data_IF_620785063016
#
_entry.id   IF_620785063016
#
_cell.length_a   1.000
_cell.length_b   1.000
_cell.length_c   1.000
_cell.angle_alpha   90.00
_cell.angle_beta   90.00
_cell.angle_gamma   90.00
#
_symmetry.space_group_name_H-M   'P 1'
#
loop_
_entity.id
_entity.type
_entity.pdbx_description
1 polymer ?
#
# COMPACT_ATOMS: atom_id res chain seq x y z
N UNK A 1 49.78 -9.47 32.96
CA UNK A 1 50.79 -9.85 31.85
C UNK A 1 49.78 -9.85 30.29
N UNK A 2 50.37 -8.31 29.40
CA UNK A 2 50.28 -8.47 28.03
C UNK A 2 49.26 -8.80 27.23
N UNK A 3 48.46 -7.27 27.03
CA UNK A 3 48.67 -6.61 25.96
C UNK A 3 49.18 -7.29 24.43
N UNK A 4 47.78 -7.23 23.66
CA UNK A 4 48.10 -6.26 22.25
C UNK A 4 47.00 -5.60 21.64
N UNK A 5 47.39 -4.44 21.37
CA UNK A 5 46.61 -3.06 20.61
C UNK A 5 47.01 -3.58 18.94
N UNK A 6 45.85 -3.47 17.73
CA UNK A 6 46.55 -2.61 16.89
C UNK A 6 46.01 -1.77 16.33
N UNK A 7 45.96 -0.79 16.19
CA UNK A 7 45.30 0.45 15.24
C UNK A 7 46.32 0.32 14.60
N UNK A 8 45.44 0.51 13.11
CA UNK A 8 46.01 1.08 11.78
C UNK A 8 44.65 1.43 10.47
N UNK A 9 44.79 2.43 9.53
CA UNK A 9 44.76 3.83 9.82
C UNK A 9 44.24 4.02 8.33
N UNK A 10 43.94 5.68 8.14
CA UNK A 10 43.15 6.22 7.54
C UNK A 10 44.17 6.60 6.16
N UNK A 11 43.52 6.04 5.21
CA UNK A 11 43.98 6.94 3.95
C UNK A 11 43.12 7.07 2.80
N UNK A 12 42.64 8.47 2.85
CA UNK A 12 41.78 9.22 2.17
C UNK A 12 43.33 9.52 1.02
N UNK A 13 42.95 9.67 -0.53
CA UNK A 13 43.54 10.15 -1.65
C UNK A 13 42.47 10.64 -2.65
N UNK A 14 42.52 12.25 -2.61
CA UNK A 14 41.72 12.88 -3.73
C UNK A 14 42.98 12.84 -4.47
N UNK A 15 42.02 12.48 -5.83
CA UNK A 15 42.41 13.47 -7.60
C UNK A 15 41.63 13.59 -8.50
N UNK A 16 41.70 15.14 -8.68
CA UNK A 16 40.84 15.94 -9.30
C UNK A 16 41.50 15.67 -10.72
N UNK A 17 40.65 16.32 -11.96
CA UNK A 17 40.49 16.58 -13.24
C UNK A 17 41.98 15.92 -14.04
N UNK A 18 41.43 15.91 -15.73
CA UNK A 18 40.46 16.81 -16.49
C UNK A 18 40.28 16.09 -18.19
N UNK A 19 39.49 16.33 -18.49
CA UNK A 19 39.55 16.77 -20.12
C UNK A 19 38.41 15.76 -20.75
N UNK A 20 37.24 16.30 -21.33
CA UNK A 20 36.56 16.66 -22.34
C UNK A 20 36.42 15.25 -23.21
N UNK A 21 34.41 15.25 -23.38
CA UNK A 21 34.19 16.00 -24.79
C UNK A 21 32.89 15.68 -24.19
N UNK A 22 32.37 16.41 -26.12
CA UNK A 22 30.89 17.28 -25.78
C UNK A 22 29.56 15.95 -26.24
N UNK A 23 28.45 16.88 -25.39
CA UNK A 23 27.17 15.83 -26.33
C UNK A 23 26.67 16.61 -27.77
N UNK A 24 25.98 15.86 -28.38
CA UNK A 24 25.42 16.44 -29.67
C UNK A 24 24.64 16.89 -29.31
N UNK A 25 23.85 18.12 -29.99
CA UNK A 25 22.94 18.72 -30.21
C UNK A 25 22.58 19.13 -31.53
N UNK A 26 21.42 18.60 -31.51
CA UNK A 26 20.70 18.33 -32.95
C UNK A 26 19.96 20.02 -33.34
N UNK A 27 19.88 20.65 -34.13
CA UNK A 27 19.48 21.70 -34.53
C UNK A 27 19.28 20.99 -36.53
N UNK A 28 18.23 21.52 -36.86
CA UNK A 28 17.42 21.12 -37.91
C UNK A 28 18.17 21.58 -38.91
N UNK A 29 17.41 21.14 -40.45
CA UNK A 29 18.28 21.36 -41.62
C UNK A 29 17.73 22.33 -42.34
N UNK A 30 18.29 23.39 -42.98
CA UNK A 30 17.75 24.79 -43.45
C UNK A 30 18.15 24.04 -44.97
N UNK A 31 17.17 24.31 -46.00
CA UNK A 31 17.03 24.24 -47.18
C UNK A 31 17.77 25.05 -48.28
N UNK A 32 18.32 24.84 -49.06
CA UNK A 32 18.86 25.52 -50.25
C UNK A 32 17.97 26.56 -50.70
N UNK A 33 18.35 27.74 -51.33
CA UNK A 33 18.12 28.78 -52.19
C UNK A 33 17.93 28.08 -54.19
N UNK A 34 16.52 28.18 -54.34
CA UNK A 34 16.46 27.97 -55.95
C UNK A 34 16.34 28.88 -56.58
N UNK A 35 17.69 28.86 -57.38
CA UNK A 35 17.62 29.72 -58.72
C UNK A 35 16.79 30.55 -59.80
N UNK A 36 16.83 31.65 -59.52
CA UNK A 36 15.53 32.84 -60.36
C UNK A 36 16.40 33.33 -61.62
N UNK A 37 15.75 32.63 -62.74
CA UNK A 37 16.32 32.61 -64.02
C UNK A 37 16.09 33.64 -64.57
N UNK A 38 16.76 34.87 -64.97
CA UNK A 38 16.82 36.05 -65.42
C UNK A 38 16.40 35.90 -67.15
N UNK A 39 14.72 36.66 -67.42
CA UNK A 39 14.76 36.53 -68.97
C UNK A 39 14.71 38.00 -69.42
N UNK A 40 15.60 38.03 -70.17
CA UNK A 40 15.76 39.14 -71.20
C UNK A 40 14.94 39.49 -72.02
N UNK A 41 14.83 40.38 -72.32
CA UNK A 41 13.34 41.00 -73.54
C UNK A 41 14.32 41.35 -74.69
N UNK A 42 13.90 40.45 -75.75
CA UNK A 42 14.36 40.62 -77.02
C UNK A 42 13.46 41.87 -78.31
N UNK A 43 13.95 42.93 -78.59
CA UNK A 43 13.17 44.00 -79.26
C UNK A 43 13.15 43.52 -80.66
N UNK A 44 12.35 43.49 -81.48
CA UNK A 44 12.58 44.19 -82.95
C UNK A 44 11.07 44.96 -82.99
N UNK A 45 10.79 45.67 -83.76
CA UNK A 45 9.89 46.63 -84.73
C UNK A 45 9.24 46.26 -85.54
N UNK A 46 7.65 46.26 -85.61
CA UNK A 46 6.69 46.20 -86.82
C UNK A 46 5.20 47.12 -86.59
N UNK A 47 4.99 47.96 -87.30
CA UNK A 47 3.68 48.88 -87.01
C UNK A 47 2.78 48.37 -87.42
N UNK A 48 1.60 48.77 -86.67
CA UNK A 48 0.04 49.59 -87.52
C UNK A 48 -0.61 49.75 -86.46
N UNK A 49 -1.07 51.23 -86.16
CA UNK A 49 -2.27 51.60 -85.31
C UNK A 49 -3.69 51.08 -86.43
N UNK A 50 -4.64 51.65 -86.12
CA UNK A 50 -5.40 52.47 -85.25
C UNK A 50 -6.97 51.41 -84.83
N UNK A 51 -6.99 52.16 -83.57
CA UNK A 51 -8.24 52.73 -83.09
C UNK A 51 -8.57 52.17 -81.39
N UNK A 52 -8.19 53.76 -80.69
CA UNK A 52 -8.86 53.84 -79.41
C UNK A 52 -10.16 54.19 -79.09
N UNK A 53 -10.75 53.75 -78.58
CA UNK A 53 -12.09 53.83 -77.82
C UNK A 53 -12.01 54.77 -76.65
N UNK A 54 -11.88 56.12 -76.69
CA UNK A 54 -12.00 56.77 -75.65
C UNK A 54 -13.04 57.01 -75.13
N UNK A 55 -13.03 56.15 -73.60
CA UNK A 55 -13.72 56.26 -72.11
C UNK A 55 -13.48 57.64 -71.55
N UNK A 56 -14.57 58.43 -71.27
CA UNK A 56 -14.68 59.47 -70.95
C UNK A 56 -13.55 59.41 -69.35
N UNK A 57 -13.28 60.46 -69.34
CA UNK A 57 -12.39 60.60 -67.60
C UNK A 57 -13.20 60.02 -66.80
N UNK A 58 -14.79 60.20 -66.80
CA UNK A 58 -15.83 60.41 -65.64
C UNK A 58 -15.87 58.55 -65.31
N UNK A 59 -15.75 58.24 -67.03
CA UNK A 59 -16.11 56.32 -66.90
C UNK A 59 -14.67 55.66 -66.30
N UNK A 60 -13.83 56.58 -66.18
CA UNK A 60 -12.45 56.24 -65.42
C UNK A 60 -12.60 56.01 -64.21
N UNK A 61 -12.88 57.32 -63.63
CA UNK A 61 -13.36 57.58 -62.41
C UNK A 61 -14.18 56.75 -61.40
N UNK A 62 -15.66 56.49 -61.81
CA UNK A 62 -16.21 55.23 -61.86
C UNK A 62 -15.57 54.04 -61.75
N UNK A 63 -14.98 53.62 -62.69
CA UNK A 63 -14.45 52.36 -62.60
C UNK A 63 -13.20 52.19 -61.34
N UNK A 64 -12.59 53.28 -61.74
CA UNK A 64 -11.39 53.38 -59.90
C UNK A 64 -12.17 53.35 -58.91
N UNK A 65 -13.10 53.41 -58.41
CA UNK A 65 -14.40 53.98 -57.74
C UNK A 65 -14.56 52.56 -57.05
N UNK A 66 -14.93 51.54 -58.07
CA UNK A 66 -15.83 50.32 -58.25
C UNK A 66 -14.42 49.45 -57.64
N UNK A 67 -13.27 49.83 -58.01
CA UNK A 67 -12.24 48.81 -57.92
C UNK A 67 -12.03 49.13 -56.76
N UNK A 68 -11.57 50.52 -56.11
CA UNK A 68 -11.41 50.37 -54.77
C UNK A 68 -12.30 50.07 -53.32
N UNK A 69 -13.36 50.36 -54.04
CA UNK A 69 -14.49 49.37 -53.51
C UNK A 69 -14.19 48.12 -53.02
N UNK A 70 -14.28 47.31 -54.37
CA UNK A 70 -14.02 45.97 -54.31
C UNK A 70 -13.19 45.59 -53.11
N UNK A 71 -11.67 45.84 -53.49
CA UNK A 71 -10.19 45.58 -53.03
C UNK A 71 -10.11 46.10 -51.34
N UNK A 72 -11.47 47.19 -51.19
CA UNK A 72 -11.68 47.34 -49.63
C UNK A 72 -12.48 46.65 -48.64
N UNK A 73 -13.57 46.04 -49.94
CA UNK A 73 -14.35 44.67 -49.53
C UNK A 73 -13.30 43.58 -48.69
N UNK A 74 -12.59 42.87 -50.09
CA UNK A 74 -11.88 42.22 -49.91
C UNK A 74 -11.03 41.84 -48.51
N UNK A 75 -10.26 43.38 -48.32
CA UNK A 75 -9.42 43.62 -47.30
C UNK A 75 -9.93 43.57 -45.89
N UNK A 76 -11.51 43.99 -45.93
CA UNK A 76 -12.17 43.82 -44.45
C UNK A 76 -12.31 42.34 -44.46
N UNK A 77 -12.82 41.91 -45.50
CA UNK A 77 -13.53 39.80 -45.32
C UNK A 77 -12.12 39.08 -44.77
N UNK A 78 -10.74 39.52 -45.23
CA UNK A 78 -9.77 38.74 -45.16
C UNK A 78 -8.95 39.78 -43.67
N UNK A 79 -9.31 40.80 -43.21
CA UNK A 79 -9.60 41.00 -41.69
C UNK A 79 -10.23 40.35 -40.62
N UNK A 80 -11.82 40.46 -41.20
CA UNK A 80 -12.57 39.64 -40.30
C UNK A 80 -12.11 38.00 -39.74
N UNK A 81 -11.96 37.45 -41.05
CA UNK A 81 -11.29 35.93 -41.15
C UNK A 81 -9.73 35.89 -40.13
N UNK A 82 -9.18 36.74 -40.15
CA UNK A 82 -7.68 37.17 -39.20
C UNK A 82 -8.15 37.09 -37.68
N UNK A 83 -9.57 37.92 -37.36
CA UNK A 83 -9.97 38.71 -36.30
C UNK A 83 -10.76 37.62 -35.74
N UNK A 84 -11.21 36.12 -36.94
CA UNK A 84 -11.85 34.78 -36.35
C UNK A 84 -11.30 34.09 -35.84
N UNK A 85 -10.10 33.70 -36.72
CA UNK A 85 -8.80 32.91 -36.36
C UNK A 85 -8.12 32.91 -35.20
N UNK A 86 -7.57 34.34 -34.96
CA UNK A 86 -6.81 35.03 -33.94
C UNK A 86 -7.92 34.72 -32.57
N UNK A 87 -9.27 34.82 -32.24
CA UNK A 87 -10.30 34.52 -31.83
C UNK A 87 -10.32 32.60 -31.33
N UNK A 88 -10.38 32.28 -32.56
CA UNK A 88 -10.21 30.59 -32.13
C UNK A 88 -8.64 30.24 -31.53
N UNK A 89 -7.68 31.00 -32.03
CA UNK A 89 -6.54 30.73 -31.47
C UNK A 89 -6.37 30.88 -30.04
N UNK A 90 -6.85 32.46 -29.43
CA UNK A 90 -7.11 32.55 -28.01
C UNK A 90 -8.25 31.60 -26.81
N UNK A 91 -9.34 31.32 -27.62
CA UNK A 91 -10.29 30.28 -27.35
C UNK A 91 -8.78 28.87 -27.07
N UNK A 92 -8.75 28.43 -27.96
CA UNK A 92 -7.87 26.91 -27.95
C UNK A 92 -6.56 27.56 -26.78
N UNK A 93 -6.12 28.57 -26.59
CA UNK A 93 -4.91 28.64 -26.20
C UNK A 93 -5.49 29.11 -24.47
N UNK A 94 -6.79 29.64 -24.64
CA UNK A 94 -7.07 29.18 -23.00
C UNK A 94 -8.10 28.01 -22.48
N UNK A 95 -8.14 27.16 -23.27
CA UNK A 95 -8.82 25.75 -23.22
C UNK A 95 -7.70 25.18 -22.62
N UNK A 96 -6.72 24.99 -23.30
CA UNK A 96 -5.65 24.11 -23.12
C UNK A 96 -4.74 24.50 -21.89
N UNK A 97 -4.79 26.06 -21.54
CA UNK A 97 -4.19 26.52 -20.24
C UNK A 97 -5.38 26.19 -19.04
N UNK A 98 -6.61 25.93 -19.23
CA UNK A 98 -7.45 25.50 -17.87
C UNK A 98 -7.32 23.72 -18.00
N UNK A 99 -7.26 23.44 -18.85
CA UNK A 99 -6.37 21.57 -19.17
C UNK A 99 -5.33 21.72 -18.23
N UNK A 100 -4.71 22.16 -18.16
CA UNK A 100 -3.11 21.97 -18.23
C UNK A 100 -3.13 22.57 -16.40
N UNK A 101 -3.94 23.83 -16.02
CA UNK A 101 -4.20 23.76 -14.78
C UNK A 101 -5.12 22.79 -13.90
N UNK A 102 -6.13 22.03 -14.66
CA UNK A 102 -6.96 21.05 -14.10
C UNK A 102 -5.75 19.92 -13.59
N UNK A 103 -4.94 19.60 -14.40
CA UNK A 103 -4.34 18.57 -14.68
C UNK A 103 -2.81 18.72 -13.06
N UNK A 104 -2.22 20.27 -13.25
CA UNK A 104 -1.71 20.58 -12.25
C UNK A 104 -2.13 20.26 -10.95
N UNK A 105 -4.05 20.88 -10.76
CA UNK A 105 -4.61 20.93 -9.44
C UNK A 105 -4.46 19.44 -8.91
N UNK A 106 -4.87 18.30 -10.16
CA UNK A 106 -5.30 17.03 -9.17
C UNK A 106 -4.05 16.70 -9.44
N UNK A 107 -2.50 16.62 -9.66
CA UNK A 107 -1.55 16.08 -9.29
C UNK A 107 -1.14 16.79 -7.61
N UNK A 108 -1.01 18.03 -8.26
CA UNK A 108 -1.58 18.47 -6.40
C UNK A 108 -1.82 17.93 -5.15
N UNK A 109 -3.24 17.48 -5.83
CA UNK A 109 -4.04 17.24 -4.42
C UNK A 109 -3.25 15.36 -4.38
N UNK A 110 -3.16 14.74 -5.46
CA UNK A 110 -2.50 13.83 -5.31
C UNK A 110 -0.96 13.32 -4.39
N UNK A 111 0.12 14.64 -4.97
CA UNK A 111 1.03 14.59 -3.79
C UNK A 111 1.00 15.31 -2.85
N UNK A 112 -0.11 15.42 -1.96
CA UNK A 112 -0.52 16.09 -1.01
C UNK A 112 -1.43 14.86 0.03
N UNK A 113 -1.44 13.96 -0.84
CA UNK A 113 -1.85 12.98 0.32
C UNK A 113 -0.63 12.42 1.00
N UNK A 114 -1.24 11.88 2.60
CA UNK A 114 -0.27 11.49 3.16
C UNK A 114 0.96 10.76 2.26
N UNK A 115 2.45 10.35 2.51
CA UNK A 115 2.84 9.39 2.28
C UNK A 115 2.62 8.01 3.41
N UNK A 116 1.74 7.40 3.70
CA UNK A 116 1.30 6.61 4.18
C UNK A 116 2.46 5.05 4.23
N UNK A 117 3.06 5.20 5.28
CA UNK A 117 3.99 3.81 5.68
C UNK A 117 3.30 2.75 6.19
N UNK A 118 4.60 1.43 5.98
CA UNK A 118 3.69 0.24 6.43
C UNK A 118 4.72 -0.44 7.20
N UNK A 119 5.52 0.55 7.65
CA UNK A 119 6.15 -0.61 8.45
C UNK A 119 5.92 0.00 9.96
N UNK A 120 5.68 -1.13 10.70
CA UNK A 120 5.59 -1.05 12.08
C UNK A 120 6.22 -1.98 13.21
N UNK A 121 6.76 -1.78 14.39
CA UNK A 121 7.30 -2.65 15.57
C UNK A 121 6.30 -2.49 16.39
N UNK A 122 6.73 -3.58 17.43
CA UNK A 122 6.50 -3.34 18.73
C UNK A 122 6.72 -2.55 20.03
N UNK A 123 8.34 -1.90 19.46
CA UNK A 123 8.82 -0.80 20.33
C UNK A 123 8.87 0.37 19.98
N UNK A 124 9.33 1.53 20.56
CA UNK A 124 9.70 2.95 19.89
C UNK A 124 9.05 3.83 19.39
N UNK A 125 9.52 4.41 18.16
CA UNK A 125 8.61 5.62 17.35
C UNK A 125 7.56 4.75 16.44
N UNK A 126 7.84 3.37 16.36
CA UNK A 126 7.16 2.78 15.33
C UNK A 126 6.10 1.50 15.90
N UNK A 127 5.75 1.96 16.99
CA UNK A 127 5.60 1.32 18.40
C UNK A 127 3.87 1.02 18.41
N UNK A 128 3.23 0.45 19.45
CA UNK A 128 2.41 0.33 19.08
C UNK A 128 0.57 1.79 19.26
N UNK A 129 1.95 2.58 20.27
CA UNK A 129 1.30 3.96 20.63
C UNK A 129 1.23 4.86 19.58
N UNK A 130 1.84 4.34 18.15
CA UNK A 130 1.98 5.37 17.02
C UNK A 130 1.60 4.76 15.89
N UNK A 131 0.97 3.38 16.03
CA UNK A 131 0.50 2.81 14.88
C UNK A 131 -0.29 3.53 13.79
N UNK A 132 -0.94 4.70 14.73
CA UNK A 132 -2.20 5.41 13.89
C UNK A 132 -2.21 6.15 13.07
N UNK A 133 -0.40 6.68 13.36
CA UNK A 133 0.35 8.03 12.92
C UNK A 133 1.03 7.57 11.66
N UNK A 134 1.46 6.18 11.76
CA UNK A 134 2.06 5.63 10.55
C UNK A 134 1.47 5.65 9.49
N UNK A 135 -0.01 5.60 9.34
CA UNK A 135 -1.22 5.22 8.31
C UNK A 135 -2.17 5.49 8.36
N UNK A 136 -2.98 6.13 8.26
CA UNK A 136 -4.22 6.69 8.04
C UNK A 136 -5.08 5.16 7.90
N UNK A 137 -5.06 4.51 7.37
CA UNK A 137 -5.63 3.79 7.18
C UNK A 137 -5.65 2.43 8.58
N UNK A 138 -5.22 3.13 9.43
CA UNK A 138 -4.57 2.17 10.77
C UNK A 138 -4.84 3.23 11.75
N UNK A 139 -6.07 4.42 11.46
CA UNK A 139 -6.63 4.93 12.62
C UNK A 139 -7.67 3.94 13.70
N UNK A 140 -7.82 2.95 13.26
CA UNK A 140 -8.93 2.40 14.26
C UNK A 140 -7.63 2.02 15.58
N UNK A 141 -6.68 1.86 15.39
CA UNK A 141 -5.23 1.63 16.44
C UNK A 141 -5.30 2.16 17.37
N UNK A 142 -5.98 3.56 17.08
CA UNK A 142 -6.18 4.43 18.33
C UNK A 142 -8.08 5.14 18.25
N UNK A 143 -8.78 5.17 17.30
CA UNK A 143 -10.11 5.43 17.71
C UNK A 143 -10.71 4.09 17.85
N UNK A 144 -10.26 3.10 17.40
CA UNK A 144 -11.32 2.13 17.58
C UNK A 144 -12.36 1.89 19.24
N UNK A 145 -12.95 1.21 19.68
CA UNK A 145 -13.85 1.48 20.71
C UNK A 145 -13.73 -0.11 21.23
N UNK A 146 -13.58 -1.07 20.24
CA UNK A 146 -13.67 -2.20 20.51
C UNK A 146 -12.40 -2.89 20.12
N UNK A 147 -10.98 -2.86 20.48
CA UNK A 147 -9.79 -2.90 20.34
C UNK A 147 -9.48 -4.35 20.76
N UNK A 148 -8.59 -4.89 20.18
CA UNK A 148 -7.76 -6.27 21.23
C UNK A 148 -6.24 -6.45 21.50
N UNK A 149 -5.98 -6.82 22.60
CA UNK A 149 -6.42 -7.82 23.48
C UNK A 149 -6.79 -6.75 24.49
N UNK A 150 -7.47 -7.78 25.12
CA UNK A 150 -8.37 -6.76 26.96
C UNK A 150 -7.53 -7.71 27.73
N UNK A 151 -7.82 -7.25 29.05
CA UNK A 151 -7.69 -8.41 30.21
C UNK A 151 -9.44 -8.58 29.96
N UNK A 152 -9.38 -9.63 30.68
CA UNK A 152 -10.84 -10.79 30.85
C UNK A 152 -10.69 -10.97 32.22
N UNK A 153 -12.00 -9.76 32.73
CA UNK A 153 -12.50 -9.88 34.01
C UNK A 153 -13.71 -10.24 33.97
N UNK A 154 -14.41 -10.60 35.30
CA UNK A 154 -15.64 -11.30 35.44
C UNK A 154 -16.45 -10.75 34.60
N UNK A 155 -16.60 -12.34 33.80
CA UNK A 155 -16.92 -12.56 32.76
C UNK A 155 -18.82 -13.03 32.64
N UNK A 156 -19.45 -13.02 32.08
CA UNK A 156 -20.47 -13.34 32.22
C UNK A 156 -20.79 -14.79 32.52
N UNK A 157 -20.83 -15.53 33.24
CA UNK A 157 -21.35 -17.30 33.14
C UNK A 157 -22.55 -17.54 32.05
N UNK A 158 -22.17 -18.26 31.34
CA UNK A 158 -23.68 -18.79 30.76
C UNK A 158 -23.22 -19.86 30.10
N UNK A 159 -24.01 -20.93 29.68
CA UNK A 159 -24.49 -22.11 29.18
C UNK A 159 -23.57 -21.67 27.19
N UNK A 160 -22.50 -21.63 27.15
CA UNK A 160 -21.99 -21.25 26.05
C UNK A 160 -22.09 -22.77 24.99
N UNK A 161 -22.29 -22.45 23.89
CA UNK A 161 -22.07 -23.71 22.75
C UNK A 161 -20.76 -23.82 22.84
N UNK A 162 -20.37 -25.24 22.79
CA UNK A 162 -19.65 -25.94 22.39
C UNK A 162 -18.53 -25.40 21.67
N UNK A 163 -17.25 -25.16 21.59
CA UNK A 163 -16.66 -25.02 20.10
C UNK A 163 -16.38 -26.36 19.02
N UNK A 164 -16.95 -26.47 18.16
CA UNK A 164 -16.37 -27.63 17.32
C UNK A 164 -15.40 -27.42 16.36
N UNK A 165 -14.46 -28.32 16.67
CA UNK A 165 -13.22 -28.34 16.10
C UNK A 165 -13.60 -29.33 15.03
N UNK A 166 -12.82 -29.49 13.82
CA UNK A 166 -12.53 -29.97 12.55
C UNK A 166 -10.96 -29.94 11.90
N UNK A 167 -10.70 -29.96 12.44
CA UNK A 167 -9.33 -29.89 12.35
C UNK A 167 -8.16 -31.66 11.87
N UNK A 168 -7.82 -31.21 11.14
CA UNK A 168 -6.54 -32.44 10.34
C UNK A 168 -5.46 -32.18 10.20
N UNK A 169 -4.75 -33.51 10.31
CA UNK A 169 -3.01 -33.36 9.93
C UNK A 169 -3.15 -32.67 8.44
N UNK A 170 -2.46 -30.97 7.93
CA UNK A 170 -2.49 -30.34 7.24
C UNK A 170 -1.04 -29.90 6.20
N UNK A 171 -0.72 -30.28 5.17
CA UNK A 171 0.23 -29.00 4.39
C UNK A 171 0.32 -27.90 5.20
N UNK A 172 1.89 -27.11 5.46
CA UNK A 172 2.01 -25.73 5.87
C UNK A 172 2.83 -25.30 4.94
N UNK A 173 2.86 -23.93 5.65
CA UNK A 173 4.23 -23.19 5.40
C UNK A 173 4.24 -22.31 6.14
N UNK A 174 5.60 -21.76 6.62
CA UNK A 174 6.16 -21.17 7.99
C UNK A 174 6.95 -19.42 7.11
N UNK A 175 6.64 -18.64 7.94
CA UNK A 175 7.15 -17.27 7.58
C UNK A 175 7.09 -16.77 8.63
N UNK A 176 8.89 -16.63 8.63
CA UNK A 176 9.35 -15.51 9.65
C UNK A 176 8.80 -13.98 9.23
N UNK A 177 7.23 -13.22 9.49
CA UNK A 177 6.88 -12.38 8.58
C UNK A 177 7.62 -10.47 9.55
N UNK A 178 8.91 -11.09 10.28
CA UNK A 178 9.54 -9.59 11.09
C UNK A 178 8.87 -9.33 12.25
N UNK A 179 7.20 -9.79 12.28
CA UNK A 179 6.58 -9.10 13.61
C UNK A 179 6.32 -10.51 14.14
N UNK A 180 6.69 -11.69 13.53
CA UNK A 180 6.06 -13.29 14.66
C UNK A 180 6.47 -13.94 13.57
N UNK A 181 6.74 -15.44 14.06
CA UNK A 181 6.42 -16.71 13.20
C UNK A 181 5.55 -16.93 12.74
N UNK A 182 4.96 -16.92 11.24
CA UNK A 182 3.31 -17.05 11.01
C UNK A 182 3.15 -18.59 10.21
N UNK A 183 1.97 -19.43 10.46
CA UNK A 183 2.19 -20.58 9.93
C UNK A 183 0.94 -20.47 9.08
N UNK A 184 1.32 -20.63 7.72
CA UNK A 184 -0.15 -21.19 6.39
C UNK A 184 -0.46 -21.82 6.98
N UNK A 185 -1.65 -22.78 7.15
CA UNK A 185 -2.24 -23.56 6.87
C UNK A 185 -2.96 -24.16 5.90
N UNK A 186 -2.82 -25.22 5.21
CA UNK A 186 -3.62 -25.68 4.01
C UNK A 186 -5.34 -25.45 4.25
N UNK A 187 -6.29 -25.49 3.13
CA UNK A 187 -7.81 -25.46 3.91
C UNK A 187 -7.88 -27.06 4.15
N UNK A 188 -9.55 -26.93 4.50
CA UNK A 188 -10.03 -28.13 5.43
C UNK A 188 -10.20 -28.00 6.82
N UNK A 189 -9.46 -27.30 7.82
CA UNK A 189 -9.12 -26.92 9.07
C UNK A 189 -10.75 -26.27 9.69
N UNK A 190 -11.33 -26.26 10.15
CA UNK A 190 -12.89 -25.85 10.50
C UNK A 190 -12.83 -25.71 11.83
N UNK A 191 -13.30 -24.34 12.27
CA UNK A 191 -13.60 -23.68 13.94
C UNK A 191 -15.55 -23.75 13.55
N UNK A 192 -16.30 -24.49 13.99
CA UNK A 192 -17.66 -23.78 14.00
C UNK A 192 -17.96 -23.73 15.68
N UNK A 193 -18.95 -22.24 15.71
CA UNK A 193 -19.28 -21.61 16.68
C UNK A 193 -20.58 -20.94 16.64
N UNK A 194 -21.46 -20.86 17.11
CA UNK A 194 -22.93 -19.57 17.04
C UNK A 194 -23.36 -19.68 15.76
N UNK A 195 -23.52 -21.29 15.41
CA UNK A 195 -23.91 -21.19 14.12
C UNK A 195 -23.34 -20.69 12.76
N UNK A 196 -21.95 -20.59 13.06
CA UNK A 196 -21.32 -20.03 11.26
C UNK A 196 -20.20 -21.02 11.96
N UNK A 197 -19.46 -21.43 10.75
CA UNK A 197 -18.28 -22.15 10.62
C UNK A 197 -17.00 -20.83 9.71
N UNK A 198 -15.61 -21.20 10.09
CA UNK A 198 -15.14 -20.51 10.06
C UNK A 198 -13.59 -21.47 9.74
N UNK A 199 -12.99 -21.37 8.74
CA UNK A 199 -11.99 -21.77 8.16
C UNK A 199 -10.54 -21.37 8.31
N UNK A 200 -9.72 -22.20 9.39
CA UNK A 200 -8.02 -21.83 9.79
C UNK A 200 -7.60 -21.45 8.37
N UNK A 201 -6.83 -20.38 8.32
CA UNK A 201 -5.97 -19.73 7.33
C UNK A 201 -4.29 -19.68 8.00
N UNK A 202 -4.59 -19.27 9.38
CA UNK A 202 -3.08 -19.34 10.16
C UNK A 202 -3.06 -19.11 11.24
N UNK A 203 -1.76 -19.81 11.79
CA UNK A 203 -1.93 -19.37 13.22
C UNK A 203 -0.09 -18.49 13.87
N UNK A 204 -0.39 -17.66 14.61
CA UNK A 204 1.21 -17.40 14.80
C UNK A 204 1.15 -17.24 16.35
N UNK A 205 2.74 -16.56 16.92
CA UNK A 205 2.65 -16.55 18.49
C UNK A 205 3.22 -15.00 18.87
N UNK A 206 2.72 -14.64 20.29
CA UNK A 206 2.78 -13.68 21.13
C UNK A 206 3.99 -14.48 22.31
N UNK A 207 4.63 -13.23 22.20
CA UNK A 207 5.77 -12.93 24.05
C UNK A 207 6.13 -12.13 23.99
N UNK A 208 5.06 -11.23 25.86
CA UNK A 208 4.41 -11.94 26.45
C UNK A 208 2.87 -12.30 25.82
N UNK A 209 2.08 -13.50 26.75
CA UNK A 209 0.90 -13.66 26.39
C UNK A 209 -0.13 -12.30 25.88
N UNK A 210 -0.85 -12.09 24.95
CA UNK A 210 -1.46 -10.71 24.49
C UNK A 210 -2.87 -10.48 25.27
N UNK A 211 -3.46 -11.50 25.26
CA UNK A 211 -4.55 -11.51 26.50
C UNK A 211 -3.92 -11.52 28.25
N UNK A 212 -4.90 -10.69 28.70
CA UNK A 212 -4.70 -11.55 30.59
C UNK A 212 -6.17 -12.00 30.75
N UNK A 213 -5.78 -12.72 32.02
CA UNK A 213 -7.06 -13.33 32.93
C UNK A 213 -6.69 -12.28 34.10
N UNK A 214 -7.85 -11.93 34.69
CA UNK A 214 -7.76 -11.27 35.65
C UNK A 214 -6.51 -10.23 36.23
N UNK A 215 -6.36 -9.99 35.24
CA UNK A 215 -4.85 -8.95 35.49
C UNK A 215 -3.55 -9.59 34.78
N UNK A 216 -3.58 -11.23 35.08
CA UNK A 216 -2.12 -12.08 34.93
C UNK A 216 -2.02 -12.50 33.36
N UNK A 217 -1.36 -12.35 33.24
CA UNK A 217 -0.47 -12.40 31.78
C UNK A 217 -0.04 -13.79 31.54
N UNK A 218 0.16 -14.35 30.40
CA UNK A 218 0.79 -15.78 30.14
C UNK A 218 2.16 -15.95 29.68
N UNK A 219 2.76 -16.20 29.42
CA UNK A 219 4.32 -16.36 29.08
C UNK A 219 4.15 -15.96 27.28
N UNK A 220 3.63 -17.19 26.67
CA UNK A 220 3.56 -17.06 25.33
C UNK A 220 1.54 -16.72 25.13
N UNK A 221 1.65 -16.62 23.64
CA UNK A 221 0.24 -17.15 23.43
C UNK A 221 0.33 -17.67 21.93
N UNK A 222 -0.53 -18.27 20.91
CA UNK A 222 -1.04 -18.52 20.10
C UNK A 222 -1.74 -17.93 19.45
N UNK A 223 -2.14 -17.56 18.13
CA UNK A 223 -3.51 -16.85 17.65
C UNK A 223 -3.95 -18.04 16.63
N UNK A 224 -5.06 -18.44 16.29
CA UNK A 224 -5.42 -19.29 15.54
C UNK A 224 -6.76 -18.43 15.10
N UNK A 225 -6.08 -17.63 13.60
CA UNK A 225 -6.97 -16.91 12.36
C UNK A 225 -7.71 -17.67 11.86
N UNK A 226 -9.26 -17.44 12.33
CA UNK A 226 -10.24 -18.43 11.36
C UNK A 226 -10.94 -17.27 10.46
N UNK A 227 -11.24 -17.66 9.29
CA UNK A 227 -12.19 -16.94 8.34
C UNK A 227 -13.16 -17.87 7.41
N UNK A 228 -14.64 -17.08 8.13
CA UNK A 228 -15.77 -17.76 7.21
C UNK A 228 -15.73 -17.24 5.57
N UNK A 229 -16.94 -17.93 5.47
CA UNK A 229 -17.48 -17.53 4.12
C UNK A 229 -17.63 -16.21 3.25
N UNK A 230 -18.38 -15.60 4.75
CA UNK A 230 -18.98 -14.04 4.36
C UNK A 230 -17.64 -13.06 5.10
N UNK A 231 -16.40 -13.50 5.24
CA UNK A 231 -15.41 -12.73 5.66
C UNK A 231 -15.72 -12.31 7.06
N UNK A 232 -16.13 -12.70 7.93
CA UNK A 232 -16.15 -13.15 9.39
C UNK A 232 -14.91 -13.36 9.89
N UNK A 233 -13.97 -12.72 10.74
CA UNK A 233 -12.56 -13.58 11.48
C UNK A 233 -13.49 -14.23 13.10
N UNK A 234 -12.41 -14.80 13.15
CA UNK A 234 -12.53 -15.30 14.60
C UNK A 234 -10.92 -15.62 14.79
N UNK A 235 -10.66 -15.47 15.86
CA UNK A 235 -9.41 -15.62 15.96
C UNK A 235 -9.50 -16.68 17.83
N UNK A 236 -9.29 -17.89 17.71
CA UNK A 236 -8.47 -18.56 18.60
C UNK A 236 -7.83 -18.39 19.57
N UNK A 237 -7.59 -17.59 20.77
CA UNK A 237 -6.21 -17.91 21.42
C UNK A 237 -6.08 -18.98 22.51
N UNK A 238 -4.70 -19.46 22.48
CA UNK A 238 -4.41 -20.41 23.07
C UNK A 238 -2.98 -19.83 24.16
N UNK A 239 -3.43 -19.62 25.91
CA UNK A 239 -2.77 -19.31 26.59
C UNK A 239 -1.30 -20.04 26.63
N UNK A 240 -0.17 -20.04 26.75
CA UNK A 240 0.54 -20.98 26.85
C UNK A 240 1.66 -20.51 28.23
N UNK A 241 1.77 -21.54 29.28
CA UNK A 241 2.70 -21.58 30.23
C UNK A 241 4.08 -22.23 30.00
N UNK A 242 4.60 -22.47 30.98
CA UNK A 242 6.14 -23.19 31.00
C UNK A 242 5.33 -24.78 31.17
N UNK A 243 5.93 -25.44 30.82
CA UNK A 243 5.59 -27.01 31.56
C UNK A 243 6.23 -28.10 30.58
N UNK A 244 5.42 -29.07 30.15
CA UNK A 244 6.18 -30.03 29.31
C UNK A 244 6.00 -29.70 27.93
N UNK A 245 7.33 -29.80 27.00
CA UNK A 245 7.51 -29.70 25.54
C UNK A 245 5.49 -30.17 25.26
N UNK A 246 5.28 -29.26 23.59
CA UNK A 246 4.31 -29.47 23.00
C UNK A 246 4.79 -29.69 21.58
N UNK A 247 4.66 -30.85 20.99
CA UNK A 247 4.93 -31.30 19.75
C UNK A 247 4.58 -30.82 18.76
N UNK A 248 3.22 -29.67 18.63
CA UNK A 248 3.21 -28.95 17.23
C UNK A 248 4.04 -27.68 16.79
N UNK A 249 4.71 -27.52 18.51
CA UNK A 249 5.64 -26.02 18.09
C UNK A 249 6.51 -26.57 18.29
N UNK A 250 7.43 -28.10 18.49
CA UNK A 250 8.55 -28.63 18.34
C UNK A 250 8.47 -28.72 16.70
N UNK A 251 7.59 -28.66 16.07
CA UNK A 251 7.47 -29.18 14.95
C UNK A 251 7.79 -27.97 13.52
N UNK A 252 7.03 -27.03 14.35
CA UNK A 252 7.41 -25.73 13.58
C UNK A 252 8.61 -24.84 14.30
N UNK A 253 9.23 -25.14 15.46
CA UNK A 253 10.73 -25.29 15.54
C UNK A 253 11.46 -25.36 14.32
N UNK A 254 11.23 -27.03 14.05
CA UNK A 254 12.34 -27.65 13.53
C UNK A 254 12.26 -26.76 11.91
N UNK A 255 11.23 -26.48 11.48
CA UNK A 255 11.41 -25.73 10.14
C UNK A 255 11.00 -24.35 9.96
N UNK A 256 11.81 -23.83 11.20
CA UNK A 256 11.76 -22.15 10.81
C UNK A 256 12.82 -21.68 9.99
N UNK A 257 11.99 -20.84 9.24
CA UNK A 257 13.28 -20.01 7.87
C UNK A 257 14.41 -19.68 8.55
N UNK A 258 15.52 -20.00 7.74
CA UNK A 258 16.60 -19.45 7.91
C UNK A 258 17.03 -17.91 8.13
N UNK A 259 16.28 -16.81 7.25
CA UNK A 259 16.31 -15.28 7.09
C UNK A 259 14.45 -14.86 7.17
N UNK A 260 14.18 -13.99 8.00
CA UNK A 260 12.90 -13.55 8.07
C UNK A 260 12.62 -12.95 6.28
N UNK A 261 11.32 -13.15 5.87
CA UNK A 261 10.26 -12.77 4.98
C UNK A 261 10.59 -13.94 3.56
N UNK A 262 11.65 -14.96 4.31
CA UNK A 262 11.54 -16.40 3.30
C UNK A 262 10.30 -17.21 3.93
N UNK A 263 9.69 -17.86 3.55
CA UNK A 263 8.88 -18.99 3.48
C UNK A 263 9.39 -20.90 3.19
N UNK A 264 9.08 -21.38 4.12
CA UNK A 264 9.66 -22.72 3.81
C UNK A 264 8.64 -23.68 3.84
N UNK A 265 8.70 -24.14 3.16
CA UNK A 265 7.38 -25.50 3.13
C UNK A 265 7.68 -26.96 3.65
N UNK A 266 7.62 -27.55 4.43
CA UNK A 266 8.06 -28.85 5.38
C UNK A 266 7.31 -29.70 4.34
N UNK A 267 8.11 -31.14 3.79
CA UNK A 267 7.34 -32.12 3.06
C UNK A 267 6.44 -33.29 4.25
N UNK A 268 6.41 -32.51 5.65
CA UNK A 268 5.57 -32.98 6.30
C UNK A 268 4.44 -32.52 7.24
N UNK A 269 3.47 -33.15 7.78
CA UNK A 269 2.29 -32.50 8.20
C UNK A 269 2.42 -32.27 9.38
N UNK A 270 1.58 -30.85 9.69
CA UNK A 270 1.08 -30.52 11.20
C UNK A 270 0.02 -30.87 11.64
N UNK A 271 -0.32 -31.36 12.63
CA UNK A 271 -1.55 -31.57 13.10
C UNK A 271 -1.92 -30.56 14.14
N UNK A 272 -2.54 -29.39 13.81
CA UNK A 272 -3.29 -28.69 14.85
C UNK A 272 -3.81 -28.63 15.98
N UNK A 273 -4.45 -30.10 16.04
CA UNK A 273 -5.16 -30.80 17.24
C UNK A 273 -4.15 -30.78 18.45
N UNK A 274 -3.00 -30.40 18.31
CA UNK A 274 -1.89 -30.77 19.78
C UNK A 274 -1.98 -29.52 20.37
N UNK A 275 -2.21 -28.02 19.53
CA UNK A 275 -2.40 -27.20 20.71
C UNK A 275 -3.43 -26.90 21.56
N UNK A 276 -4.59 -27.56 21.05
CA UNK A 276 -5.60 -27.61 21.73
C UNK A 276 -5.55 -27.94 23.08
N UNK A 277 -6.29 -27.48 23.90
CA UNK A 277 -6.29 -27.99 25.31
C UNK A 277 -7.57 -28.99 25.36
N UNK A 278 -7.97 -29.67 26.25
CA UNK A 278 -8.35 -30.82 26.82
C UNK A 278 -9.88 -30.41 26.77
N UNK A 279 -9.91 -29.03 27.96
CA UNK A 279 -11.02 -28.82 28.40
C UNK A 279 -11.41 -27.78 27.28
N UNK A 280 -12.36 -27.78 26.99
CA UNK A 280 -13.20 -26.33 25.94
C UNK A 280 -13.95 -25.11 25.97
N UNK A 281 -13.01 -25.13 27.44
CA UNK A 281 -14.16 -23.98 28.13
C UNK A 281 -13.58 -22.83 27.55
N UNK A 282 -14.07 -21.41 27.66
CA UNK A 282 -13.69 -20.10 27.11
C UNK A 282 -14.10 -19.16 27.24
N UNK A 283 -13.63 -17.84 27.04
CA UNK A 283 -14.19 -16.35 27.00
C UNK A 283 -14.72 -16.01 25.65
N UNK A 284 -15.21 -15.64 25.29
CA UNK A 284 -15.84 -14.78 24.44
C UNK A 284 -16.08 -13.27 24.48
N UNK A 285 -15.74 -12.98 23.37
CA UNK A 285 -16.06 -11.18 23.01
C UNK A 285 -15.80 -11.22 21.90
N UNK A 286 -16.23 -9.68 21.31
CA UNK A 286 -15.89 -8.96 20.08
C UNK A 286 -15.09 -8.22 20.10
N UNK A 287 -13.65 -7.88 19.23
CA UNK A 287 -12.54 -7.16 19.72
C UNK A 287 -11.93 -6.74 17.69
N UNK A 288 -10.98 -6.68 18.09
CA UNK A 288 -9.87 -6.36 16.64
C UNK A 288 -8.81 -7.03 16.32
N UNK A 289 -8.20 -7.09 15.19
CA UNK A 289 -7.18 -7.65 15.37
C UNK A 289 -5.86 -7.14 16.37
N UNK A 290 -4.88 -7.49 16.77
CA UNK A 290 -4.09 -7.03 17.63
C UNK A 290 -2.80 -6.78 17.04
N UNK A 291 -2.79 -6.79 15.94
CA UNK A 291 -1.79 -5.64 14.70
C UNK A 291 -2.55 -4.61 13.60
N UNK A 292 -1.84 -3.80 12.97
CA UNK A 292 -2.52 -2.76 12.13
C UNK A 292 -2.60 -3.83 11.13
N UNK A 293 -4.24 -3.46 10.44
CA UNK A 293 -4.79 -2.33 10.63
C UNK A 293 -5.55 -2.19 11.84
N UNK A 294 -5.11 -3.34 13.13
CA UNK A 294 -6.29 -2.78 14.20
C UNK A 294 -7.81 -3.45 13.57
N UNK A 295 -7.98 -3.70 12.42
CA UNK A 295 -9.97 -3.83 12.24
C UNK A 295 -10.72 -4.16 13.70
N UNK A 296 -11.53 -3.94 13.34
CA UNK A 296 -12.78 -4.32 14.59
C UNK A 296 -13.73 -5.59 13.89
N UNK A 297 -15.23 -5.75 14.89
CA UNK A 297 -15.43 -7.15 14.23
C UNK A 297 -14.80 -8.36 14.33
N UNK A 298 -14.13 -8.60 15.24
CA UNK A 298 -13.44 -9.87 15.01
C UNK A 298 -14.10 -10.66 16.16
N UNK A 299 -14.07 -11.62 16.18
CA UNK A 299 -14.58 -12.50 16.90
C UNK A 299 -13.18 -13.62 17.89
N UNK A 300 -13.39 -13.25 19.44
CA UNK A 300 -12.44 -14.01 20.03
C UNK A 300 -12.69 -14.61 21.00
N UNK A 301 -12.04 -15.85 20.86
CA UNK A 301 -12.05 -16.64 21.93
C UNK A 301 -11.10 -17.09 22.24
N UNK A 302 -10.87 -17.05 24.00
CA UNK A 302 -9.77 -17.24 24.19
C UNK A 302 -10.08 -18.80 25.58
N UNK A 303 -8.90 -19.58 25.03
CA UNK A 303 -9.32 -20.86 25.48
C UNK A 303 -8.83 -20.31 27.11
N UNK A 304 -9.30 -20.94 28.31
CA UNK A 304 -9.50 -20.58 29.70
C UNK A 304 -8.40 -21.86 30.21
N UNK A 305 -8.05 -22.87 29.88
CA UNK A 305 -7.06 -23.86 30.24
C UNK A 305 -5.76 -23.24 29.39
N UNK A 306 -4.29 -23.15 29.87
CA UNK A 306 -3.77 -22.81 29.07
C UNK A 306 -3.06 -24.22 28.87
N UNK A 307 -2.18 -24.25 27.46
CA UNK A 307 -1.07 -24.97 26.78
C UNK A 307 -0.20 -24.67 27.32
N UNK A 308 0.87 -26.07 27.59
CA UNK A 308 2.18 -26.14 27.81
C UNK A 308 3.11 -25.82 27.12
N UNK A 309 4.45 -25.06 26.87
CA UNK A 309 5.58 -25.31 26.21
C UNK A 309 6.60 -25.42 26.90
N UNK A 310 7.96 -26.31 26.79
CA UNK A 310 9.35 -26.51 27.52
C UNK A 310 9.77 -25.50 27.34
N UNK A 311 10.62 -24.32 28.67
CA UNK A 311 11.35 -23.96 28.55
C UNK A 311 12.52 -23.67 27.74
N UNK A 312 12.79 -24.49 27.27
CA UNK A 312 13.65 -24.12 25.94
C UNK A 312 13.03 -24.41 24.28
N UNK A 313 11.64 -24.13 24.48
CA UNK A 313 10.65 -23.96 22.96
C UNK A 313 10.60 -22.35 23.54
N UNK A 314 10.46 -21.75 24.91
CA UNK A 314 9.86 -20.87 24.88
C UNK A 314 11.03 -19.63 24.91
N UNK A 315 12.12 -20.33 25.22
CA UNK A 315 13.81 -19.59 25.09
C UNK A 315 14.13 -19.40 23.42
N UNK A 316 13.45 -20.43 22.62
CA UNK A 316 14.07 -19.99 21.29
C UNK A 316 13.51 -18.72 20.61
N UNK A 317 11.97 -19.25 20.72
CA UNK A 317 11.02 -18.32 20.36
C UNK A 317 11.55 -16.41 20.96
N UNK A 318 11.55 -16.49 21.77
CA UNK A 318 12.19 -15.33 22.81
C UNK A 318 13.37 -15.15 22.46
N UNK A 319 14.32 -15.20 21.60
CA UNK A 319 15.37 -14.84 20.82
C UNK A 319 15.30 -14.53 19.83
N UNK A 320 14.21 -14.48 19.03
CA UNK A 320 13.92 -14.26 17.87
C UNK A 320 13.24 -12.87 17.70
N UNK A 321 11.81 -12.95 18.84
CA UNK A 321 11.02 -12.12 19.51
C UNK A 321 10.61 -12.21 21.25
N UNK A 322 11.61 -11.27 21.78
CA UNK A 322 11.74 -10.95 22.92
C UNK A 322 10.50 -10.33 23.73
N UNK A 323 9.88 -9.33 22.69
CA UNK A 323 8.95 -8.55 22.80
C UNK A 323 8.22 -8.67 21.47
N UNK A 324 6.61 -8.70 21.24
CA UNK A 324 5.98 -8.96 20.15
C UNK A 324 4.45 -8.58 20.47
N UNK A 325 4.08 -7.81 21.35
CA UNK A 325 2.83 -7.94 22.04
C UNK A 325 2.23 -6.75 22.01
N UNK A 326 1.03 -6.49 21.28
CA UNK A 326 0.39 -5.32 21.32
C UNK A 326 -0.41 -4.96 23.44
N UNK A 327 0.47 -3.49 23.96
CA UNK A 327 -0.97 -3.51 25.26
C UNK A 327 -2.17 -4.02 25.32
N UNK A 328 -2.72 -4.13 26.50
CA UNK A 328 -4.39 -4.57 26.73
C UNK A 328 -4.63 -2.99 26.41
N UNK A 329 -5.94 -3.48 26.04
CA UNK A 329 -6.78 -2.30 25.55
C UNK A 329 -7.47 -2.01 26.57
N UNK A 330 -8.80 -0.91 25.98
CA UNK A 330 -9.85 -0.50 27.22
C UNK A 330 -11.14 -1.48 27.14
N UNK A 331 -11.40 -2.77 27.58
CA UNK A 331 -12.73 -2.89 27.97
C UNK A 331 -13.97 -2.59 27.23
N UNK A 332 -13.97 -0.85 27.37
CA UNK A 332 -15.29 -0.35 26.97
C UNK A 332 -16.57 -0.59 27.40
N UNK A 333 -16.86 -1.10 28.38
CA UNK A 333 -17.86 -1.82 28.91
C UNK A 333 -18.46 -3.38 27.98
N UNK A 334 -17.40 -3.44 27.16
CA UNK A 334 -18.08 -5.04 26.15
C UNK A 334 -18.82 -6.07 26.97
N UNK A 335 -19.53 -6.61 26.74
CA UNK A 335 -19.77 -8.00 26.76
C UNK A 335 -18.65 -8.44 26.95
N UNK A 336 -18.26 -9.47 27.83
CA UNK A 336 -17.15 -10.60 28.00
C UNK A 336 -18.22 -11.39 28.49
N UNK A 337 -18.55 -12.43 27.37
CA UNK A 337 -19.10 -14.41 28.56
C UNK A 337 -17.79 -15.21 28.05
N UNK A 338 -18.68 -16.30 30.02
CA UNK A 338 -17.30 -17.15 29.65
C UNK A 338 -17.99 -18.16 29.59
N UNK A 339 -17.86 -19.30 29.50
CA UNK A 339 -18.38 -20.56 28.79
C UNK A 339 -18.09 -21.61 30.55
N UNK A 340 -19.37 -22.20 31.52
CA UNK A 340 -19.36 -22.57 32.68
C UNK A 340 -18.46 -23.77 32.55
#
# INVERSE_FOLDING_TARGET
>A
MRNLIALFALSLVTALANANDAAPTTKPAVEKPVAIASIKPNLRPGAATPAAAQKSEEDAEVDLSVRIAEKLAELRAKQALRAEDAARARRAAEARRKKEAAVAAAAAVEAAKPKNGTHWTYEGEFGPENWSKINTAWASCNTGNRQSPIDLRDGIKVDLEQISFDYHPSSFNEIDNGHTIQVNVAGGNFLSVGGTTYELQQFHFHRPGEERINGKGTEMVVHLVHKSYDNKIAILAVLLERGDANPMIQTVWNNLPLEKHMTVTPSIVLDVNEILPARRDYFTYMGSLSEPPCTENVLWLVMKQPMTASPQQMALFSRLYPFNSRPVQQANGRMVKESM
#
